data_IF_558792558089
#
_entry.id   IF_558792558089
#
_cell.length_a   1.000
_cell.length_b   1.000
_cell.length_c   1.000
_cell.angle_alpha   90.00
_cell.angle_beta   90.00
_cell.angle_gamma   90.00
#
_symmetry.space_group_name_H-M   'P 1'
#
loop_
_entity.id
_entity.type
_entity.pdbx_description
1 polymer ?
#
# COMPACT_ATOMS: atom_id res chain seq x y z
N UNK A 1 6.57 -17.22 -11.86
CA UNK A 1 5.31 -16.70 -11.61
C UNK A 1 4.39 -15.94 -12.02
N UNK A 2 3.42 -15.98 -12.72
CA UNK A 2 2.82 -14.50 -13.58
C UNK A 2 2.20 -14.31 -12.73
N UNK A 3 2.43 -12.98 -12.07
CA UNK A 3 1.53 -12.19 -11.40
C UNK A 3 0.29 -11.13 -12.32
N UNK A 4 -0.93 -12.29 -12.21
CA UNK A 4 -1.93 -11.26 -12.74
C UNK A 4 -1.98 -10.13 -11.56
N UNK A 5 -1.57 -9.12 -12.27
CA UNK A 5 -2.51 -8.05 -11.84
C UNK A 5 -3.62 -7.58 -12.41
N UNK A 6 -4.79 -8.25 -11.26
CA UNK A 6 -6.04 -7.50 -11.40
C UNK A 6 -6.47 -6.50 -10.78
N UNK A 7 -6.64 -5.37 -11.78
CA UNK A 7 -7.15 -4.20 -11.17
C UNK A 7 -8.36 -4.39 -10.65
N UNK A 8 -9.39 -5.09 -9.61
CA UNK A 8 -10.66 -4.68 -9.09
C UNK A 8 -11.29 -3.22 -8.60
N UNK A 9 -11.79 -2.96 -9.01
CA UNK A 9 -12.63 -1.37 -9.61
C UNK A 9 -13.44 -1.95 -8.67
N UNK A 10 -13.57 -2.16 -7.43
CA UNK A 10 -14.61 -2.36 -6.27
C UNK A 10 -15.48 -0.72 -5.92
N UNK A 11 -16.49 -0.80 -6.73
CA UNK A 11 -16.86 0.52 -6.68
C UNK A 11 -17.91 0.72 -4.99
N UNK A 12 -18.22 -0.50 -4.93
CA UNK A 12 -19.18 -1.07 -3.24
C UNK A 12 -18.43 -1.68 -2.54
N UNK A 13 -18.07 -1.68 -1.55
CA UNK A 13 -17.84 -2.69 0.05
C UNK A 13 -18.82 -4.42 -0.73
N UNK A 14 -19.98 -3.91 -0.99
CA UNK A 14 -20.77 -4.97 -0.96
C UNK A 14 -20.98 -6.24 -2.18
N UNK A 15 -19.45 -6.10 -3.10
CA UNK A 15 -19.78 -6.31 -4.70
C UNK A 15 -18.33 -7.31 -4.55
N UNK A 16 -17.76 -7.78 -3.77
CA UNK A 16 -16.44 -8.54 -3.14
C UNK A 16 -16.43 -10.04 -3.61
N UNK A 17 -16.36 -10.12 -5.16
CA UNK A 17 -16.83 -11.23 -5.33
C UNK A 17 -15.60 -11.58 -6.76
N UNK A 18 -15.17 -12.77 -6.61
CA UNK A 18 -13.85 -13.00 -7.28
C UNK A 18 -14.26 -13.04 -8.51
N UNK A 19 -13.47 -12.86 -9.33
CA UNK A 19 -13.88 -12.60 -11.09
C UNK A 19 -13.52 -13.93 -11.60
N UNK A 20 -13.20 -14.64 -11.07
CA UNK A 20 -12.74 -16.52 -11.67
C UNK A 20 -14.07 -16.88 -11.01
N UNK A 21 -13.93 -16.86 -9.81
CA UNK A 21 -14.95 -18.00 -9.24
C UNK A 21 -16.42 -17.66 -8.74
N UNK A 22 -16.92 -16.34 -8.67
CA UNK A 22 -17.61 -16.08 -8.36
C UNK A 22 -17.86 -15.95 -7.00
N UNK A 23 -17.16 -16.61 -5.85
CA UNK A 23 -17.13 -16.30 -4.69
C UNK A 23 -16.68 -15.29 -3.82
N UNK A 24 -17.24 -14.97 -2.71
CA UNK A 24 -16.71 -14.09 -1.77
C UNK A 24 -15.25 -14.10 -1.54
N UNK A 25 -14.69 -12.69 -1.51
CA UNK A 25 -13.55 -11.83 -1.63
C UNK A 25 -13.62 -11.90 -0.13
N UNK A 26 -12.90 -12.53 0.87
CA UNK A 26 -12.49 -11.99 2.48
C UNK A 26 -11.44 -11.07 2.11
N UNK A 27 -11.54 -9.97 3.30
CA UNK A 27 -10.79 -9.00 3.43
C UNK A 27 -9.39 -9.84 4.64
N UNK A 28 -8.29 -10.03 3.81
CA UNK A 28 -7.09 -10.24 5.28
C UNK A 28 -6.36 -8.96 6.41
N UNK A 29 -6.85 -9.29 7.27
CA UNK A 29 -6.15 -8.12 8.16
C UNK A 29 -4.84 -8.06 7.70
N UNK A 30 -4.50 -6.49 8.46
CA UNK A 30 -3.03 -5.87 7.65
C UNK A 30 -2.11 -5.97 8.62
N UNK A 31 -0.90 -6.20 8.52
CA UNK A 31 0.35 -6.29 9.48
C UNK A 31 0.16 -5.05 9.99
N UNK A 32 0.89 -4.97 10.93
CA UNK A 32 1.45 -3.27 11.59
C UNK A 32 2.24 -2.55 10.51
N UNK A 33 3.34 -3.27 9.84
CA UNK A 33 3.96 -2.16 9.00
C UNK A 33 3.25 -1.65 7.71
N UNK A 34 2.34 -3.08 7.20
CA UNK A 34 1.47 -2.70 6.36
C UNK A 34 0.28 -1.39 6.63
N UNK A 35 -0.33 -1.47 7.61
CA UNK A 35 -0.67 -0.04 8.33
C UNK A 35 -0.55 0.96 8.37
N UNK A 36 1.40 1.21 8.86
CA UNK A 36 2.58 1.97 8.76
C UNK A 36 2.42 2.39 7.36
N UNK A 37 2.46 1.60 6.46
CA UNK A 37 3.06 1.84 4.43
C UNK A 37 1.31 2.62 3.98
N UNK A 38 0.14 2.52 4.81
CA UNK A 38 -1.01 2.74 4.08
C UNK A 38 -0.90 3.71 4.44
N UNK A 39 -0.68 4.96 5.06
CA UNK A 39 -0.65 6.75 4.93
C UNK A 39 -0.27 7.06 3.49
N UNK A 40 1.16 6.09 2.96
CA UNK A 40 0.91 6.35 1.61
C UNK A 40 0.12 5.73 0.23
N UNK A 41 0.25 4.70 0.71
CA UNK A 41 -0.91 3.92 -0.70
C UNK A 41 -1.52 3.27 0.14
N UNK A 42 -2.76 3.55 0.22
CA UNK A 42 -4.02 2.82 0.94
C UNK A 42 -4.46 1.28 0.30
N UNK A 43 -3.55 0.61 -0.16
CA UNK A 43 -3.53 -1.02 -0.20
C UNK A 43 -4.50 -1.82 0.80
N UNK A 44 -5.38 -2.78 0.18
CA UNK A 44 -5.99 -3.48 0.89
C UNK A 44 -5.31 -5.06 -0.06
N UNK A 45 -5.30 -5.80 1.22
CA UNK A 45 -5.18 -7.54 0.27
C UNK A 45 -6.36 -8.32 0.53
N UNK A 46 -7.20 -8.49 -0.19
CA UNK A 46 -7.92 -10.11 -0.25
C UNK A 46 -7.75 -11.18 -0.60
N UNK A 47 -8.51 -11.97 -0.76
CA UNK A 47 -8.21 -13.82 -0.78
C UNK A 47 -9.80 -13.81 -1.00
N UNK A 48 -9.65 -14.74 -1.66
CA UNK A 48 -10.48 -15.61 -2.20
C UNK A 48 -10.92 -16.73 -1.56
N UNK A 49 -11.56 -17.84 -0.64
CA UNK A 49 -11.56 -18.71 -0.46
C UNK A 49 -11.98 -20.10 -1.52
N UNK A 50 -12.48 -19.78 -2.43
CA UNK A 50 -12.76 -21.18 -3.56
C UNK A 50 -11.81 -21.33 -4.44
N UNK A 51 -10.81 -20.20 -4.77
CA UNK A 51 -9.97 -20.18 -5.92
C UNK A 51 -8.69 -19.72 -4.80
N UNK A 52 -8.33 -19.67 -3.66
CA UNK A 52 -7.21 -19.68 -3.32
C UNK A 52 -6.40 -18.08 -3.31
N UNK A 53 -7.06 -17.58 -4.51
CA UNK A 53 -5.87 -16.35 -5.45
C UNK A 53 -5.47 -14.91 -4.26
N UNK A 54 -4.68 -14.24 -4.24
CA UNK A 54 -4.76 -12.85 -3.58
C UNK A 54 -4.83 -11.96 -4.10
N UNK A 55 -5.47 -11.20 -3.62
CA UNK A 55 -5.77 -9.52 -4.84
C UNK A 55 -5.59 -8.41 -3.59
N UNK A 56 -4.94 -7.33 -4.66
CA UNK A 56 -4.34 -6.08 -4.18
C UNK A 56 -5.45 -5.65 -4.94
N UNK A 57 -6.36 -4.43 -4.05
CA UNK A 57 -7.22 -2.91 -4.33
C UNK A 57 -6.65 -1.86 -3.68
N UNK A 58 -6.65 -0.74 -4.43
CA UNK A 58 -6.60 0.57 -3.63
C UNK A 58 -7.91 0.39 -3.53
N UNK A 59 -8.29 0.99 -1.54
CA UNK A 59 -9.44 1.51 -0.75
C UNK A 59 -10.28 1.88 -1.66
N UNK A 60 -11.49 2.20 -1.50
CA UNK A 60 -12.70 2.84 -2.11
C UNK A 60 -12.54 4.31 -2.10
N UNK A 61 -11.82 4.72 -0.92
CA UNK A 61 -11.99 6.09 -0.77
C UNK A 61 -10.60 6.56 -1.66
N UNK A 62 -9.59 6.00 -1.55
CA UNK A 62 -8.56 6.13 -2.71
C UNK A 62 -8.92 6.62 -4.06
N UNK A 63 -10.01 5.33 -4.56
CA UNK A 63 -10.28 5.80 -5.83
C UNK A 63 -11.54 7.02 -5.94
N UNK A 64 -12.25 7.29 -5.19
CA UNK A 64 -12.90 8.09 -5.46
C UNK A 64 -12.48 9.38 -4.76
N UNK A 65 -11.48 9.75 -4.73
CA UNK A 65 -10.23 11.14 -4.23
C UNK A 65 -9.98 11.12 -5.39
N UNK A 66 -10.00 13.03 -5.58
CA UNK A 66 -9.92 13.73 -6.90
C UNK A 66 -8.17 14.06 -7.03
N UNK A 67 -8.03 14.20 -8.39
CA UNK A 67 -6.76 13.38 -8.51
C UNK A 67 -5.50 14.93 -8.07
N UNK A 68 -6.09 16.13 -7.54
CA UNK A 68 -5.34 16.92 -6.51
C UNK A 68 -4.71 16.15 -5.35
N UNK A 69 -5.83 15.48 -4.86
CA UNK A 69 -5.41 15.16 -3.06
C UNK A 69 -4.66 13.66 -3.08
N UNK A 70 -4.74 13.01 -4.48
CA UNK A 70 -3.99 12.30 -4.70
C UNK A 70 -2.47 12.70 -4.79
N UNK A 71 -2.25 13.41 -5.94
CA UNK A 71 -1.04 14.41 -6.02
C UNK A 71 -0.39 14.77 -4.45
N UNK A 72 -1.31 15.72 -3.90
CA UNK A 72 -0.96 16.50 -2.47
C UNK A 72 -0.51 15.09 -1.74
N UNK A 73 -1.03 13.97 -1.25
CA UNK A 73 -0.67 12.80 -0.71
C UNK A 73 0.59 11.88 -0.84
N UNK A 74 0.52 11.92 -2.07
CA UNK A 74 1.76 11.55 -3.05
C UNK A 74 3.14 12.49 -2.39
N UNK A 75 3.04 14.16 -2.90
CA UNK A 75 4.46 14.35 -2.58
C UNK A 75 4.75 14.98 -1.26
N UNK A 76 3.45 14.37 -0.22
CA UNK A 76 4.17 14.41 1.05
C UNK A 76 4.47 13.64 1.48
N UNK A 77 3.79 11.83 1.09
CA UNK A 77 4.47 11.00 1.22
C UNK A 77 6.21 10.85 0.94
N UNK A 78 6.62 11.13 -0.49
CA UNK A 78 7.75 11.18 -0.82
C UNK A 78 8.73 12.60 -0.09
N UNK A 79 8.13 13.73 0.03
CA UNK A 79 8.67 14.75 1.32
C UNK A 79 9.24 13.59 2.42
N UNK A 80 8.38 13.01 3.18
CA UNK A 80 8.98 12.13 4.28
C UNK A 80 9.48 11.37 3.93
N UNK A 81 9.60 10.73 2.74
CA UNK A 81 10.74 9.67 3.14
C UNK A 81 12.10 9.93 2.37
N UNK A 82 12.07 11.41 1.78
CA UNK A 82 13.22 11.92 1.61
C UNK A 82 14.22 12.61 3.15
N UNK A 83 13.28 13.07 4.02
CA UNK A 83 13.57 13.65 5.34
C UNK A 83 14.04 12.49 5.95
N UNK A 84 13.67 11.60 6.17
CA UNK A 84 14.14 10.13 6.85
C UNK A 84 15.20 9.54 6.25
N UNK A 85 15.52 9.33 4.69
CA UNK A 85 16.77 9.29 4.29
C UNK A 85 17.99 9.90 4.46
N UNK A 86 17.43 11.19 4.52
CA UNK A 86 18.64 12.42 4.75
C UNK A 86 19.04 12.38 6.13
N UNK A 87 17.85 12.46 7.02
CA UNK A 87 18.01 12.15 8.62
C UNK A 87 19.31 10.73 8.96
N UNK A 88 18.85 9.73 8.37
CA UNK A 88 19.72 8.41 8.42
C UNK A 88 21.11 8.68 7.55
N UNK A 89 21.32 9.60 6.46
CA UNK A 89 22.40 9.52 5.91
C UNK A 89 23.84 10.39 7.22
N UNK A 90 23.14 11.49 7.66
CA UNK A 90 23.44 12.38 8.30
C UNK A 90 24.07 11.14 10.07
N UNK A 91 23.25 10.32 10.20
CA UNK A 91 23.26 9.61 11.53
C UNK A 91 24.78 9.00 10.96
N UNK A 92 24.35 7.94 9.95
CA UNK A 92 25.29 6.87 9.22
C UNK A 92 27.01 7.77 9.15
N UNK A 93 26.23 9.21 8.97
CA UNK A 93 27.71 9.78 8.93
C UNK A 93 28.79 10.40 10.22
N UNK A 94 27.70 10.52 11.12
CA UNK A 94 28.11 11.13 12.47
C UNK A 94 28.64 9.56 13.01
N UNK A 95 27.94 8.78 12.66
CA UNK A 95 28.42 7.49 13.52
C UNK A 95 30.19 6.73 12.78
N UNK A 96 30.32 7.24 11.37
CA UNK A 96 31.66 6.95 10.41
C UNK A 96 32.32 8.24 10.81
N UNK A 97 32.49 9.23 11.22
CA UNK A 97 33.51 10.38 12.01
C UNK A 97 34.08 9.59 13.28
N UNK A 98 32.88 9.49 14.10
CA UNK A 98 33.14 8.46 15.54
C UNK A 98 34.17 7.09 15.19
N UNK A 99 34.01 6.39 14.18
CA UNK A 99 34.73 5.22 14.19
C UNK A 99 36.15 5.68 13.74
N UNK A 100 36.33 6.64 13.14
CA UNK A 100 37.90 7.22 12.19
C UNK A 100 37.92 8.70 13.06
N UNK A 101 37.79 8.97 14.30
CA UNK A 101 38.50 9.37 15.31
C UNK A 101 39.07 8.57 16.36
#
# INVERSE_FOLDING_TARGET
MKIQNFHLHLRRLDEHKCPRCGEQLERRPRRLWQKAVSFALPLRHYRCDGCNRRFFAFSPRWNRMHIAEKFVRSLATVAVLLIVLFASLILLWEIMIRLMA
#
